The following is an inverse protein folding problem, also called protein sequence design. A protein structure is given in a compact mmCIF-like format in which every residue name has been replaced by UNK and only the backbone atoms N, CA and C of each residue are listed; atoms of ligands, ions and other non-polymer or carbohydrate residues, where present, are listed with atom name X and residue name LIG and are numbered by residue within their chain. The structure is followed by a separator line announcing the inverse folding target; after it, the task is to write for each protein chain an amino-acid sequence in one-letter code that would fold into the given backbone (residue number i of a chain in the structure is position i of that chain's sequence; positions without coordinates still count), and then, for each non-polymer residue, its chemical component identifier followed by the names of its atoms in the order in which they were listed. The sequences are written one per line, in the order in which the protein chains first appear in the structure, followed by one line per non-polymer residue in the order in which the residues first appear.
data_IF_149730608587
#
_entry.id   IF_149730608587
#
_cell.length_a   1.000
_cell.length_b   1.000
_cell.length_c   1.000
_cell.angle_alpha   90.00
_cell.angle_beta   90.00
_cell.angle_gamma   90.00
#
_symmetry.space_group_name_H-M   'P 1'
#
loop_
_entity.id
_entity.type
_entity.pdbx_description
1 polymer ?
#
# COMPACT_ATOMS: atom_id res chain seq x y z
N UNK A 1 -11.26 -22.01 2.46
CA UNK A 1 -10.24 -21.87 1.45
C UNK A 1 -9.23 -20.73 1.90
N UNK A 2 -7.62 -21.18 2.01
CA UNK A 2 -6.90 -19.95 2.06
C UNK A 2 -7.18 -19.35 0.89
N UNK A 3 -6.57 -17.99 0.93
CA UNK A 3 -7.31 -16.95 -0.26
C UNK A 3 -5.60 -17.16 -1.53
N UNK A 4 -6.11 -17.40 -2.35
CA UNK A 4 -5.00 -16.94 -3.32
C UNK A 4 -3.79 -16.00 -3.24
N UNK A 5 -3.83 -15.32 -2.82
CA UNK A 5 -2.76 -14.19 -2.79
C UNK A 5 -2.37 -13.69 -1.27
N UNK A 6 -0.85 -13.59 -1.22
CA UNK A 6 -0.50 -13.41 0.61
C UNK A 6 0.33 -12.16 -0.13
N UNK A 7 0.19 -10.83 1.21
CA UNK A 7 0.98 -10.12 2.09
C UNK A 7 1.58 -10.62 2.87
N UNK A 8 3.08 -9.79 2.58
CA UNK A 8 4.17 -10.04 3.90
C UNK A 8 4.95 -8.59 3.25
N UNK A 9 5.69 -8.34 4.47
CA UNK A 9 6.36 -7.40 4.50
C UNK A 9 7.70 -7.79 5.55
N UNK A 10 8.83 -7.14 5.00
CA UNK A 10 10.11 -6.88 5.87
C UNK A 10 10.60 -5.85 6.61
N UNK A 11 10.24 -5.67 8.17
CA UNK A 11 10.46 -4.50 9.01
C UNK A 11 11.94 -4.23 8.36
N UNK A 12 12.31 -2.88 8.50
CA UNK A 12 13.82 -2.37 8.45
C UNK A 12 14.52 -2.61 9.66
N UNK A 13 15.49 -2.99 9.62
CA UNK A 13 16.61 -4.04 10.49
C UNK A 13 16.26 -4.99 11.19
N UNK A 14 14.85 -6.00 10.56
CA UNK A 14 15.01 -7.22 11.20
C UNK A 14 14.64 -7.99 9.83
N UNK A 15 15.72 -9.48 10.10
CA UNK A 15 15.31 -10.16 9.45
C UNK A 15 14.17 -10.95 8.94
N UNK A 16 13.34 -11.44 10.37
CA UNK A 16 11.90 -11.54 9.65
C UNK A 16 11.12 -11.03 8.84
N UNK A 17 10.31 -11.43 8.05
CA UNK A 17 8.90 -11.35 7.48
C UNK A 17 8.04 -11.24 8.15
N UNK A 18 6.89 -10.23 8.29
CA UNK A 18 5.82 -10.46 8.98
C UNK A 18 4.67 -10.68 7.39
N UNK A 19 3.53 -11.64 8.20
CA UNK A 19 2.64 -12.05 7.33
C UNK A 19 1.30 -11.85 7.29
N UNK A 20 0.88 -10.59 6.40
CA UNK A 20 0.05 -9.36 6.62
C UNK A 20 -1.69 -10.23 6.44
N UNK A 21 -1.89 -11.09 5.80
CA UNK A 21 -2.73 -11.53 5.77
C UNK A 21 -2.67 -12.86 4.09
N UNK A 22 -3.91 -13.39 4.11
CA UNK A 22 -4.25 -13.94 2.98
C UNK A 22 -5.21 -13.73 2.45
N UNK A 23 -5.69 -12.79 0.65
CA UNK A 23 -6.77 -12.46 0.17
C UNK A 23 -7.08 -13.19 -0.71
N UNK A 24 -8.33 -12.59 -1.29
CA UNK A 24 -9.24 -13.75 -2.59
C UNK A 24 -8.68 -13.31 -3.94
N UNK A 25 -8.14 -11.50 -3.86
CA UNK A 25 -7.60 -11.37 -4.79
C UNK A 25 -6.44 -10.04 -4.82
N UNK A 26 -5.69 -10.24 -5.69
CA UNK A 26 -4.15 -9.67 -5.87
C UNK A 26 -4.19 -7.55 -5.13
N UNK A 27 -5.15 -7.34 -5.72
CA UNK A 27 -5.61 -5.69 -5.42
C UNK A 27 -5.60 -5.91 -4.14
N UNK A 28 -6.68 -6.64 -3.13
CA UNK A 28 -6.42 -6.68 -1.99
C UNK A 28 -5.53 -6.79 -0.78
N UNK A 29 -4.50 -7.95 -1.34
CA UNK A 29 -3.30 -8.06 -0.59
C UNK A 29 -2.40 -6.68 -1.06
N UNK A 30 -1.83 -6.25 -1.81
CA UNK A 30 -1.54 -4.88 -2.68
C UNK A 30 -1.75 -3.93 -1.86
N UNK A 31 -3.23 -3.55 -1.61
CA UNK A 31 -3.42 -3.03 -0.37
C UNK A 31 -3.32 -2.98 0.58
N UNK A 32 -3.46 -3.89 1.48
CA UNK A 32 -2.50 -4.31 2.46
C UNK A 32 -1.23 -4.28 2.83
N UNK A 33 -0.64 -4.24 2.06
CA UNK A 33 1.10 -4.39 1.62
C UNK A 33 0.88 -2.82 1.73
N UNK A 34 0.44 -1.81 1.26
CA UNK A 34 0.57 -0.54 1.11
C UNK A 34 0.33 0.26 2.46
N UNK A 35 -0.71 -0.34 2.69
CA UNK A 35 -1.09 0.45 4.53
C UNK A 35 -0.17 0.12 5.27
N UNK A 36 0.52 -1.30 5.06
CA UNK A 36 1.90 -1.74 6.18
C UNK A 36 3.05 -1.02 6.25
N UNK A 37 3.40 -0.91 4.75
CA UNK A 37 4.69 -0.33 4.07
C UNK A 37 4.96 1.31 4.60
N UNK A 38 3.50 1.92 4.36
CA UNK A 38 3.60 3.27 4.72
C UNK A 38 3.44 3.96 6.08
N UNK A 39 3.11 2.54 6.62
CA UNK A 39 3.09 2.79 8.49
C UNK A 39 5.05 2.51 8.66
N UNK A 40 5.18 1.43 8.30
CA UNK A 40 6.89 1.22 8.65
C UNK A 40 7.57 2.10 7.99
N UNK A 41 7.65 2.41 6.70
CA UNK A 41 8.74 3.33 6.01
C UNK A 41 8.41 4.66 5.60
N UNK A 42 7.15 5.02 5.97
CA UNK A 42 7.01 6.52 6.27
C UNK A 42 6.42 7.30 4.85
N UNK A 43 6.23 8.27 4.66
CA UNK A 43 5.43 9.02 3.95
C UNK A 43 5.96 8.62 2.23
N UNK A 44 7.36 8.50 2.43
CA UNK A 44 8.02 8.59 0.94
C UNK A 44 7.89 6.55 0.23
N UNK A 45 8.04 5.86 1.44
CA UNK A 45 7.54 4.33 1.07
C UNK A 45 7.09 4.22 -0.23
N UNK A 46 7.61 2.74 -0.87
CA UNK A 46 7.38 2.80 -1.85
C UNK A 46 6.28 1.59 -2.27
N UNK A 47 5.21 1.66 -2.89
CA UNK A 47 3.73 1.07 -2.83
C UNK A 47 3.64 0.53 -4.11
N UNK A 48 2.85 -1.18 -3.92
CA UNK A 48 2.49 -1.27 -5.37
C UNK A 48 1.05 -0.81 -6.19
N UNK A 49 0.53 -0.20 -5.14
CA UNK A 49 -0.26 0.82 -6.18
C UNK A 49 -0.77 2.36 -5.68
N UNK A 50 0.12 3.11 -6.46
CA UNK A 50 0.16 4.41 -5.81
C UNK A 50 -0.82 5.25 -6.45
N UNK A 51 -1.79 4.97 -7.33
CA UNK A 51 -2.69 6.02 -8.15
C UNK A 51 -3.77 5.74 -7.34
N UNK A 52 -3.69 4.67 -6.24
CA UNK A 52 -4.77 4.22 -5.53
C UNK A 52 -4.82 5.60 -4.45
N UNK A 53 -3.65 6.63 -4.26
CA UNK A 53 -3.67 7.30 -3.32
C UNK A 53 -3.71 8.94 -3.69
N UNK A 54 -4.13 9.19 -4.77
CA UNK A 54 -4.15 10.24 -6.11
C UNK A 54 -5.41 10.62 -6.50
N UNK A 55 -6.40 10.61 -5.99
CA UNK A 55 -7.61 11.39 -6.75
C UNK A 55 -8.65 12.01 -5.41
N UNK A 56 -7.44 12.83 -4.32
CA UNK A 56 -7.81 13.93 -3.84
C UNK A 56 -7.54 14.78 -5.30
N UNK A 57 -8.58 15.05 -6.57
CA UNK A 57 -8.78 16.57 -7.39
C UNK A 57 -8.56 17.45 -5.83
N UNK A 58 -7.28 18.21 -5.46
CA UNK A 58 -7.52 19.48 -5.14
C UNK A 58 -7.84 20.11 -6.14
N UNK A 59 -8.81 20.58 -6.09
CA UNK A 59 -9.35 21.15 -7.43
C UNK A 59 -8.90 22.73 -6.79
N UNK A 60 -7.90 23.23 -6.94
CA UNK A 60 -7.45 24.60 -7.04
C UNK A 60 -6.42 24.78 -8.97
N UNK A 61 -7.11 24.84 -9.13
CA UNK A 61 -7.06 25.70 -10.73
C UNK A 61 -8.25 26.47 -10.92
N UNK A 62 -9.33 26.61 -10.67
CA UNK A 62 -9.90 27.84 -11.23
C UNK A 62 -9.72 29.30 -10.87
N UNK A 63 -8.81 29.94 -11.31
CA UNK A 63 -8.23 31.17 -11.03
C UNK A 63 -6.50 31.42 -12.27
N UNK A 64 -7.05 32.57 -13.05
CA UNK A 64 -6.21 32.96 -14.39
C UNK A 64 -5.90 32.20 -15.00
N UNK A 65 -6.42 31.49 -16.18
CA UNK A 65 -6.23 32.27 -17.34
C UNK A 65 -8.22 32.62 -18.08
#
# INVERSE_FOLDING_TARGET
MWGKWVAKIREPNKRTRLWLGSFATADEAALAYDKVARRLYGPDAFLNLPHLRGRVMTQLWLGLV
#
